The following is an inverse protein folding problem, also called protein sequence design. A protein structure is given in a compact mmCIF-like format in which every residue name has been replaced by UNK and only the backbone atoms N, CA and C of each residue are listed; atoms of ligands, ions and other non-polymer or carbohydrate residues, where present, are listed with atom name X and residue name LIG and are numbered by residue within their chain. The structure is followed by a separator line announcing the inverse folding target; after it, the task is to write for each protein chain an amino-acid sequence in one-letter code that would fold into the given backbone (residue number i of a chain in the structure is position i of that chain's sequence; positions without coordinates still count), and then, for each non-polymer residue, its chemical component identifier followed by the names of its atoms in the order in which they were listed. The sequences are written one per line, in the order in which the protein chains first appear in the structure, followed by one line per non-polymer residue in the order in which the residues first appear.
data_IF_828401079072
#
_entry.id   IF_828401079072
#
_cell.length_a   1.000
_cell.length_b   1.000
_cell.length_c   1.000
_cell.angle_alpha   90.00
_cell.angle_beta   90.00
_cell.angle_gamma   90.00
#
_symmetry.space_group_name_H-M   'P 1'
#
loop_
_entity.id
_entity.type
_entity.pdbx_description
1 polymer ?
#
# COMPACT_ATOMS: atom_id res chain seq x y z
N UNK A 1 5.41 10.88 4.33
CA UNK A 1 5.78 9.43 4.87
C UNK A 1 3.84 9.69 5.45
N UNK A 2 3.01 8.96 4.03
CA UNK A 2 1.47 9.22 4.79
C UNK A 2 1.10 8.39 5.52
N UNK A 3 -0.25 7.91 5.85
CA UNK A 3 -0.53 6.60 6.80
C UNK A 3 -1.83 6.37 6.17
N UNK A 4 -1.88 5.19 6.56
CA UNK A 4 -3.32 4.43 6.86
C UNK A 4 -3.89 4.47 7.92
N UNK A 5 -5.45 4.63 8.34
CA UNK A 5 -6.02 4.27 9.20
C UNK A 5 -7.18 3.78 8.96
N UNK A 6 -7.28 2.41 9.95
CA UNK A 6 -8.26 1.49 9.45
C UNK A 6 -8.87 0.60 10.76
N UNK A 7 -10.35 1.61 11.05
CA UNK A 7 -10.69 1.54 11.47
C UNK A 7 -10.76 2.08 12.88
N UNK A 8 -10.47 1.36 14.03
CA UNK A 8 -9.95 2.29 15.01
C UNK A 8 -8.96 1.73 15.93
N UNK A 9 -8.05 1.11 14.51
CA UNK A 9 -6.48 0.77 14.68
C UNK A 9 -5.57 1.91 14.91
N UNK A 10 -4.22 1.10 14.73
CA UNK A 10 -3.26 2.52 14.99
C UNK A 10 -2.91 2.80 13.36
N UNK A 11 -2.04 4.19 13.14
CA UNK A 11 -1.62 4.64 11.99
C UNK A 11 -1.09 4.09 11.55
N UNK A 12 -0.68 3.14 10.04
CA UNK A 12 0.03 2.48 10.08
C UNK A 12 1.04 3.72 8.48
N UNK A 13 2.32 3.74 9.03
CA UNK A 13 3.03 4.73 8.41
C UNK A 13 3.65 3.85 7.04
N UNK A 14 3.46 4.78 5.88
CA UNK A 14 4.15 4.18 4.54
C UNK A 14 4.65 5.60 3.62
N UNK A 15 5.62 5.62 2.92
CA UNK A 15 5.60 6.23 1.76
C UNK A 15 5.31 6.87 0.92
N UNK A 16 4.97 7.80 0.65
CA UNK A 16 3.58 8.61 0.50
C UNK A 16 3.63 7.96 -1.36
N UNK A 17 4.53 7.75 -1.83
CA UNK A 17 4.38 7.05 -3.61
C UNK A 17 3.85 5.81 -3.20
N UNK A 18 4.62 4.91 -2.49
CA UNK A 18 3.64 3.28 -2.30
C UNK A 18 2.02 3.65 -1.32
N UNK A 19 1.94 4.20 -0.90
CA UNK A 19 0.77 5.08 -0.29
C UNK A 19 -0.10 5.59 -1.71
N UNK A 20 -0.03 6.15 -2.46
CA UNK A 20 -0.86 6.06 -3.79
C UNK A 20 -1.01 5.47 -4.45
N UNK A 21 -0.60 3.77 -4.60
CA UNK A 21 -0.34 2.91 -5.78
C UNK A 21 -1.62 1.86 -4.66
N UNK A 22 -0.89 2.19 -3.45
CA UNK A 22 -1.63 1.09 -2.49
C UNK A 22 -3.36 1.73 -2.77
N UNK A 23 -3.73 2.86 -2.46
CA UNK A 23 -5.19 3.72 -2.56
C UNK A 23 -5.85 2.96 -3.83
N UNK A 24 -4.62 3.11 -4.68
CA UNK A 24 -5.86 2.51 -5.85
C UNK A 24 -5.91 1.51 -5.98
N UNK A 25 -5.41 0.66 -5.58
CA UNK A 25 -5.64 -0.93 -5.50
C UNK A 25 -6.61 -1.53 -5.00
N UNK A 26 -6.50 -1.01 -3.24
CA UNK A 26 -7.23 -1.14 -2.26
C UNK A 26 -8.67 -0.59 -2.53
N UNK A 27 -8.60 0.85 -3.05
CA UNK A 27 -10.28 1.71 -3.27
C UNK A 27 -10.82 0.65 -4.49
N UNK A 28 -9.64 -0.26 -5.46
CA UNK A 28 -10.68 -1.09 -7.07
C UNK A 28 -10.89 -2.31 -5.82
N UNK A 29 -10.50 -3.22 -5.15
CA UNK A 29 -10.53 -4.41 -5.15
C UNK A 29 -11.80 -4.10 -3.59
N UNK A 30 -12.00 -3.29 -2.94
CA UNK A 30 -13.28 -2.49 -1.95
C UNK A 30 -14.25 -2.17 -2.42
N UNK A 31 -14.29 -1.49 -3.39
CA UNK A 31 -15.29 -1.25 -4.35
C UNK A 31 -16.03 -2.32 -5.40
N UNK A 32 -15.34 -3.76 -5.54
CA UNK A 32 -15.79 -4.84 -6.30
C UNK A 32 -16.54 -5.82 -4.46
N UNK A 33 -16.60 -5.09 -3.39
CA UNK A 33 -16.55 -6.19 -2.48
C UNK A 33 -15.18 -7.41 -2.10
N UNK A 34 -14.44 -7.04 -2.97
CA UNK A 34 -13.30 -8.07 -2.16
C UNK A 34 -12.72 -7.67 -1.28
N UNK A 35 -12.23 -8.27 -0.48
CA UNK A 35 -11.65 -8.32 1.19
C UNK A 35 -10.36 -9.05 0.30
N UNK A 36 -9.39 -8.39 1.43
CA UNK A 36 -7.62 -9.21 1.16
C UNK A 36 -6.64 -8.96 2.55
N UNK A 37 -6.03 -9.31 2.47
CA UNK A 37 -4.85 -8.98 3.80
C UNK A 37 -3.55 -7.77 2.91
N UNK A 38 -3.60 -7.32 4.22
CA UNK A 38 -2.11 -6.09 3.85
C UNK A 38 -1.41 -6.38 4.71
N UNK A 39 0.06 -6.91 4.84
CA UNK A 39 1.09 -7.00 5.52
C UNK A 39 2.25 -6.31 5.11
N UNK A 40 2.78 -6.19 6.57
CA UNK A 40 4.12 -5.05 6.43
C UNK A 40 5.03 -5.07 7.29
N UNK A 41 6.43 -5.16 7.53
CA UNK A 41 7.38 -5.31 8.88
C UNK A 41 7.04 -4.33 9.36
N UNK A 42 7.87 -4.07 10.62
CA UNK A 42 7.46 -3.22 11.17
C UNK A 42 8.86 -2.61 11.02
N UNK A 43 9.05 -0.84 10.91
CA UNK A 43 9.84 -0.05 10.90
C UNK A 43 11.13 -0.33 11.42
N UNK A 44 12.24 0.08 11.22
CA UNK A 44 13.58 0.26 12.19
C UNK A 44 12.93 0.83 13.55
N UNK A 45 13.32 0.66 14.73
CA UNK A 45 13.28 1.56 16.15
C UNK A 45 12.06 0.67 16.71
N UNK A 46 10.92 0.02 16.31
CA UNK A 46 10.21 -1.45 16.63
C UNK A 46 10.48 -2.36 16.99
N UNK A 47 9.79 -2.84 18.26
CA UNK A 47 10.13 -4.24 18.29
C UNK A 47 10.09 -5.44 16.81
N UNK A 48 11.10 -5.97 16.44
CA UNK A 48 11.42 -6.86 15.10
C UNK A 48 9.93 -7.51 15.45
N UNK A 49 9.33 -7.46 13.82
CA UNK A 49 8.04 -8.30 13.57
C UNK A 49 7.52 -8.01 12.57
N UNK A 50 6.20 -8.22 12.29
CA UNK A 50 5.38 -8.25 11.11
C UNK A 50 4.40 -8.05 11.32
N UNK A 51 3.21 -7.34 10.40
CA UNK A 51 1.69 -6.68 10.85
C UNK A 51 1.35 -7.22 9.81
N UNK A 52 -0.40 -7.42 9.93
CA UNK A 52 -0.90 -8.38 8.85
C UNK A 52 -2.08 -7.43 9.14
N UNK A 53 -2.75 -7.02 8.03
CA UNK A 53 -4.86 -6.65 8.23
C UNK A 53 -5.31 -7.16 7.42
N UNK A 54 -6.64 -7.68 8.01
CA UNK A 54 -7.35 -7.89 6.49
C UNK A 54 -8.40 -6.76 6.40
N UNK A 55 -8.57 -6.47 5.22
CA UNK A 55 -9.16 -5.35 4.61
C UNK A 55 -10.62 -5.71 3.84
N UNK A 56 -11.52 -4.91 4.46
CA UNK A 56 -13.05 -5.57 4.54
C UNK A 56 -14.26 -4.18 3.83
N UNK A 57 -14.71 -4.23 3.10
CA UNK A 57 -15.41 -2.79 2.61
C UNK A 57 -16.49 -2.38 3.89
N UNK A 58 -16.71 -2.36 4.64
CA UNK A 58 -17.67 -2.51 5.58
C UNK A 58 -16.96 -1.44 6.15
N UNK A 59 -15.15 -1.79 6.71
CA UNK A 59 -14.40 -0.70 7.89
C UNK A 59 -14.00 0.30 7.59
N UNK A 60 -14.07 1.27 8.12
CA UNK A 60 -13.67 2.36 7.96
C UNK A 60 -12.16 2.77 7.24
N UNK A 61 -12.03 3.20 6.36
CA UNK A 61 -10.31 3.19 5.81
C UNK A 61 -10.16 4.89 5.61
N UNK A 62 -9.21 5.36 6.31
CA UNK A 62 -8.30 6.71 5.29
C UNK A 62 -7.51 6.14 4.94
N UNK A 63 -6.80 7.37 4.05
CA UNK A 63 -5.45 7.62 3.45
C UNK A 63 -5.50 8.97 3.84
N UNK A 64 -4.04 8.98 4.33
CA UNK A 64 -4.01 10.45 4.56
C UNK A 64 -2.42 10.70 3.91
N UNK A 65 -2.00 11.77 3.21
CA UNK A 65 -0.78 12.18 2.60
C UNK A 65 -0.62 13.49 3.15
N UNK A 66 0.91 13.38 3.50
CA UNK A 66 1.67 14.70 3.26
C UNK A 66 1.82 16.05 2.37
N UNK A 67 1.95 15.66 1.45
CA UNK A 67 1.93 15.94 0.55
C UNK A 67 0.28 16.19 -0.04
N UNK A 68 -0.24 17.74 -0.72
CA UNK A 68 -1.50 17.81 -1.00
C UNK A 68 -1.29 17.63 -3.00
N UNK A 69 -0.37 17.14 -3.26
CA UNK A 69 -0.23 16.68 -4.89
C UNK A 69 -0.37 15.46 -4.54
N UNK A 70 -0.57 14.41 -5.52
CA UNK A 70 -0.55 13.36 -5.59
C UNK A 70 0.82 12.60 -6.75
N UNK A 71 1.53 11.86 -5.93
CA UNK A 71 2.82 11.43 -6.29
C UNK A 71 2.36 10.44 -8.01
N UNK A 72 3.02 10.73 -9.07
CA UNK A 72 3.23 10.65 -10.30
C UNK A 72 2.91 8.09 -9.95
N UNK A 73 1.95 8.05 -10.59
CA UNK A 73 1.59 6.52 -10.58
C UNK A 73 2.17 5.99 -11.67
N UNK A 74 2.62 4.63 -11.66
CA UNK A 74 3.26 3.70 -12.23
C UNK A 74 1.90 2.47 -12.29
N UNK A 75 1.33 2.38 -13.58
CA UNK A 75 0.31 1.27 -14.51
C UNK A 75 1.42 -0.06 -14.31
N UNK A 76 2.19 -0.24 -14.27
CA UNK A 76 2.89 -2.03 -13.74
C UNK A 76 2.85 -2.29 -12.41
N UNK A 77 3.49 -1.57 -11.93
CA UNK A 77 3.16 -1.78 -10.41
C UNK A 77 1.85 -1.89 -9.85
N UNK A 78 1.30 -0.83 -9.83
CA UNK A 78 -0.53 -1.04 -9.85
C UNK A 78 -1.13 -2.59 -10.42
N UNK A 79 -0.79 -2.91 -11.57
CA UNK A 79 -0.81 -4.39 -11.95
C UNK A 79 -0.47 -5.03 -11.05
N UNK A 80 0.62 -5.17 -10.50
CA UNK A 80 1.24 -6.40 -9.67
C UNK A 80 0.93 -6.15 -8.45
N UNK A 81 0.82 -5.14 -8.04
CA UNK A 81 -0.05 -4.91 -6.55
C UNK A 81 -1.14 -5.75 -6.68
N UNK A 82 -2.36 -5.47 -8.02
CA UNK A 82 -3.49 -5.70 -7.71
C UNK A 82 -3.54 -7.30 -8.13
N UNK A 83 -2.38 -8.02 -8.80
CA UNK A 83 -2.32 -9.23 -9.03
C UNK A 83 -1.86 -10.33 -7.08
N UNK A 84 -1.17 -9.35 -6.63
CA UNK A 84 -0.36 -9.76 -5.34
C UNK A 84 -2.05 -9.94 -4.05
N UNK A 85 -2.61 -8.56 -4.38
CA UNK A 85 -3.65 -8.48 -3.23
C UNK A 85 -4.89 -9.68 -4.01
N UNK A 86 -5.00 -10.63 -5.43
CA UNK A 86 -5.70 -11.59 -5.47
C UNK A 86 -5.44 -12.55 -5.34
N UNK A 87 -3.99 -12.87 -4.90
CA UNK A 87 -3.05 -14.32 -4.35
C UNK A 87 -3.73 -14.45 -3.11
N UNK A 88 -3.61 -15.92 -2.02
CA UNK A 88 -3.88 -16.37 -0.70
C UNK A 88 -3.30 -15.28 0.22
N UNK A 89 -1.76 -14.76 -0.14
CA UNK A 89 -0.81 -14.01 0.62
C UNK A 89 -1.13 -12.75 0.90
N UNK A 90 -2.50 -11.86 -0.58
CA UNK A 90 -2.84 -10.54 -0.35
C UNK A 90 -1.46 -9.66 -0.19
N UNK A 91 -0.95 -8.46 -0.09
CA UNK A 91 0.08 -7.66 -0.49
C UNK A 91 1.15 -7.82 0.82
N UNK A 92 2.24 -7.62 0.45
CA UNK A 92 2.86 -7.41 1.71
C UNK A 92 4.11 -6.16 0.91
N UNK A 93 4.24 -5.50 1.64
CA UNK A 93 4.75 -4.57 1.42
C UNK A 93 6.30 -5.02 2.10
N UNK A 94 7.04 -5.33 1.96
CA UNK A 94 9.11 -5.04 1.77
C UNK A 94 9.68 -3.85 1.62
N UNK A 95 10.15 -4.04 1.97
CA UNK A 95 11.02 -2.69 1.66
C UNK A 95 11.73 -2.29 0.91
N UNK A 96 11.49 -2.99 -0.05
CA UNK A 96 11.98 -2.97 -1.39
C UNK A 96 10.71 -2.24 -2.23
N UNK A 97 10.71 -1.21 -1.58
CA UNK A 97 9.66 -0.57 -3.14
C UNK A 97 10.06 1.12 -3.32
N UNK A 98 11.14 1.03 -3.09
CA UNK A 98 12.21 2.40 -2.78
C UNK A 98 13.21 2.46 -3.89
N UNK A 99 13.35 1.34 -5.29
CA UNK A 99 14.40 1.31 -6.21
C UNK A 99 13.68 1.36 -7.14
N UNK A 100 12.85 2.83 -8.15
CA UNK A 100 14.13 3.48 -8.82
C UNK A 100 13.24 2.95 -10.00
N UNK A 101 12.64 4.31 -11.17
CA UNK A 101 12.03 4.05 -12.19
C UNK A 101 13.58 4.12 -12.87
N UNK A 102 13.19 3.39 -13.87
CA UNK A 102 15.25 3.17 -14.89
C UNK A 102 15.35 4.55 -15.10
N UNK A 103 16.43 4.60 -15.33
CA UNK A 103 16.71 5.47 -16.28
C UNK A 103 16.68 5.63 -17.51
N UNK A 104 15.87 6.01 -18.50
CA UNK A 104 15.82 6.22 -19.60
C UNK A 104 16.67 6.31 -20.43
N UNK A 105 17.29 5.51 -20.97
CA UNK A 105 18.24 5.49 -21.99
C UNK A 105 18.02 6.28 -23.07
N UNK A 106 18.43 7.59 -22.89
CA UNK A 106 18.76 8.21 -23.96
C UNK A 106 19.61 7.90 -25.46
N UNK A 107 18.79 7.96 -26.42
CA UNK A 107 19.89 6.93 -27.64
C UNK A 107 20.57 7.95 -28.27
#
# INVERSE_FOLDING_TARGET
MGTIQYGNGEEIHIEDRALAHLKVVIATKLRRNESFTLSWRHPDGDPLGRSTIWLHPSIPLRFTFDEPEAPPLNPSWIQDLMQSASSTGGISLIDEVVDTPEPVSAN
#
